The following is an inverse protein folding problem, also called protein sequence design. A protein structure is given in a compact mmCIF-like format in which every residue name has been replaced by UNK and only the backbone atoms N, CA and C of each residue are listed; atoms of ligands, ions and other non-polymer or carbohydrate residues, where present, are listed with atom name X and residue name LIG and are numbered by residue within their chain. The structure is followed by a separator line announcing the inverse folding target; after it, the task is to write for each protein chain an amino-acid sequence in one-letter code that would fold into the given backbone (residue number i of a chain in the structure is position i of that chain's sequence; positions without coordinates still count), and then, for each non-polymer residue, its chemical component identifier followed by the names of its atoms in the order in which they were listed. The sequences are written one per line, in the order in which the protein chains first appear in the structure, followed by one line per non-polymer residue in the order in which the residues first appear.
data_IF_661953376365
#
_entry.id   IF_661953376365
#
_cell.length_a   1.000
_cell.length_b   1.000
_cell.length_c   1.000
_cell.angle_alpha   90.00
_cell.angle_beta   90.00
_cell.angle_gamma   90.00
#
_symmetry.space_group_name_H-M   'P 1'
#
loop_
_entity.id
_entity.type
_entity.pdbx_description
1 polymer ?
#
# COMPACT_ATOMS: atom_id res chain seq x y z
N UNK A 1 -0.77 10.84 -3.57
CA UNK A 1 -0.11 11.69 -4.42
C UNK A 1 0.41 10.86 -5.59
N UNK A 2 1.11 9.90 -5.02
CA UNK A 2 1.89 8.62 -6.47
C UNK A 2 0.69 7.27 -6.14
N UNK A 3 0.14 6.82 -7.35
CA UNK A 3 -0.74 5.79 -7.79
C UNK A 3 -0.46 5.50 -8.82
N UNK A 4 -0.58 4.14 -9.39
CA UNK A 4 -0.95 3.53 -10.59
C UNK A 4 -2.53 3.76 -10.64
N UNK A 5 -2.80 4.01 -12.05
CA UNK A 5 -4.40 3.79 -12.56
C UNK A 5 -5.12 2.27 -12.87
N UNK A 6 -6.17 2.40 -12.90
CA UNK A 6 -6.63 1.26 -12.80
C UNK A 6 -8.02 1.33 -14.39
N UNK A 7 -7.81 0.73 -14.68
CA UNK A 7 -8.64 0.78 -16.35
C UNK A 7 -9.34 -0.86 -16.57
N UNK A 8 -10.79 -0.57 -16.49
CA UNK A 8 -11.62 -1.54 -16.85
C UNK A 8 -11.58 -1.83 -18.40
N UNK A 9 -11.59 -2.87 -18.94
CA UNK A 9 -11.30 -3.08 -20.22
C UNK A 9 -12.38 -4.41 -20.68
N UNK A 10 -13.00 -4.92 -21.94
CA UNK A 10 -13.83 -5.86 -22.04
C UNK A 10 -13.19 -7.37 -21.49
N UNK A 11 -11.30 -7.25 -21.36
CA UNK A 11 -10.92 -8.63 -21.07
C UNK A 11 -10.50 -8.72 -20.02
N UNK A 12 -10.49 -7.64 -18.43
CA UNK A 12 -10.52 -7.21 -17.54
C UNK A 12 -9.99 -6.11 -17.21
N UNK A 13 -9.26 -6.49 -15.71
CA UNK A 13 -8.69 -4.59 -15.53
C UNK A 13 -7.25 -4.80 -15.66
N UNK A 14 -7.18 -3.33 -16.31
CA UNK A 14 -5.51 -3.15 -16.42
C UNK A 14 -5.26 -2.57 -15.05
N UNK A 15 -3.74 -2.38 -14.60
CA UNK A 15 -3.22 -1.63 -13.65
C UNK A 15 -3.98 -1.75 -12.42
N UNK A 16 -4.64 -1.21 -11.28
CA UNK A 16 -4.85 -1.03 -10.34
C UNK A 16 -6.33 -1.21 -10.34
N UNK A 17 -7.25 -2.17 -9.89
CA UNK A 17 -8.36 -1.91 -9.32
C UNK A 17 -8.98 -0.88 -8.40
N UNK A 18 -8.16 -0.73 -7.21
CA UNK A 18 -8.44 0.22 -6.39
C UNK A 18 -9.06 2.03 -6.98
N UNK A 19 -7.75 2.11 -8.39
CA UNK A 19 -7.89 3.43 -8.33
C UNK A 19 -8.96 3.76 -9.48
N UNK A 20 -9.60 2.59 -10.06
CA UNK A 20 -10.40 2.86 -11.42
C UNK A 20 -11.96 3.83 -11.06
N UNK A 21 -11.98 4.28 -10.42
CA UNK A 21 -13.00 5.46 -10.50
C UNK A 21 -12.03 6.71 -10.40
N UNK A 22 -11.14 6.87 -9.40
CA UNK A 22 -10.31 8.04 -9.66
C UNK A 22 -9.64 8.21 -11.45
N UNK A 23 -9.46 7.02 -11.53
CA UNK A 23 -9.20 7.43 -13.16
C UNK A 23 -9.99 7.43 -13.80
N UNK A 24 -11.21 7.26 -13.44
CA UNK A 24 -12.08 7.69 -14.67
C UNK A 24 -12.35 8.80 -14.46
N UNK A 25 -12.51 9.55 -13.23
CA UNK A 25 -12.29 10.78 -12.83
C UNK A 25 -11.28 11.66 -14.05
N UNK A 26 -10.41 11.61 -13.40
CA UNK A 26 -8.80 11.93 -14.53
C UNK A 26 -8.92 11.91 -16.08
N UNK A 27 -9.74 11.00 -16.40
CA UNK A 27 -10.11 11.01 -17.81
C UNK A 27 -11.12 12.04 -18.44
N UNK A 28 -11.80 12.21 -17.47
CA UNK A 28 -13.41 13.00 -17.71
C UNK A 28 -12.75 14.94 -17.55
N UNK A 29 -11.92 14.89 -17.11
CA UNK A 29 -10.82 16.06 -16.74
C UNK A 29 -9.80 16.04 -18.07
N UNK A 30 -9.68 15.28 -19.13
CA UNK A 30 -9.35 15.57 -20.01
C UNK A 30 -7.23 14.50 -20.02
N UNK A 31 -7.72 13.52 -18.88
CA UNK A 31 -6.03 12.88 -18.64
C UNK A 31 -6.18 12.02 -19.98
N UNK A 32 -4.93 11.30 -20.13
CA UNK A 32 -4.75 10.09 -20.77
C UNK A 32 -3.72 9.66 -20.23
N UNK A 33 -3.99 7.95 -19.87
CA UNK A 33 -2.73 7.25 -19.56
C UNK A 33 -2.22 6.17 -20.71
N UNK A 34 -1.22 5.60 -20.76
CA UNK A 34 -0.61 4.88 -21.64
C UNK A 34 -1.17 3.56 -21.70
N UNK A 35 -2.30 3.40 -21.04
CA UNK A 35 -3.25 2.03 -20.62
C UNK A 35 -1.94 1.13 -19.90
N UNK A 36 -1.16 0.89 -19.36
CA UNK A 36 -0.05 0.03 -18.98
C UNK A 36 -0.52 -0.01 -17.89
N UNK A 37 -0.21 -1.39 -16.86
CA UNK A 37 -0.04 -1.90 -15.62
C UNK A 37 0.13 -0.83 -14.59
N UNK A 38 1.38 -0.16 -14.86
CA UNK A 38 2.00 1.11 -13.33
C UNK A 38 1.85 2.50 -14.20
N UNK A 39 1.11 2.97 -15.01
CA UNK A 39 1.02 4.18 -15.44
C UNK A 39 0.28 4.90 -14.38
N UNK A 40 1.45 6.19 -13.63
CA UNK A 40 1.22 6.96 -12.53
C UNK A 40 0.39 8.01 -12.94
N UNK A 41 -0.67 8.02 -11.71
CA UNK A 41 -2.32 9.23 -11.81
C UNK A 41 -1.19 10.63 -12.16
N UNK A 42 -1.99 11.53 -12.65
CA UNK A 42 -1.71 12.49 -12.19
C UNK A 42 -2.20 13.15 -11.19
N UNK A 43 -1.58 14.41 -10.22
CA UNK A 43 -2.12 15.18 -9.13
C UNK A 43 -3.62 15.88 -9.76
N UNK A 44 -4.79 15.92 -8.91
CA UNK A 44 -5.94 16.79 -9.16
C UNK A 44 -6.27 17.32 -7.87
N UNK A 45 -5.92 18.83 -8.14
CA UNK A 45 -6.09 19.59 -6.80
C UNK A 45 -7.45 20.46 -7.03
N UNK A 46 -8.05 20.61 -6.28
CA UNK A 46 -9.40 21.62 -6.22
C UNK A 46 -8.78 23.07 -4.97
N UNK A 47 -9.18 24.02 -5.61
CA UNK A 47 -8.96 25.36 -4.09
C UNK A 47 -10.38 25.67 -4.37
N UNK A 48 -11.11 25.76 -3.23
CA UNK A 48 -12.26 25.80 -2.67
C UNK A 48 -13.15 25.95 -3.57
N UNK A 49 -14.26 26.33 -4.32
CA UNK A 49 -15.20 25.83 -4.89
C UNK A 49 -15.02 26.04 -6.92
N UNK A 50 -13.48 26.12 -7.01
CA UNK A 50 -13.10 26.28 -8.11
C UNK A 50 -13.14 24.51 -8.73
N UNK A 51 -13.25 25.00 -10.57
CA UNK A 51 -13.01 23.62 -10.82
C UNK A 51 -11.53 22.62 -10.67
N UNK A 52 -11.57 21.53 -9.94
CA UNK A 52 -10.33 21.05 -10.17
C UNK A 52 -9.26 20.69 -10.93
N UNK A 53 -7.99 21.19 -11.04
CA UNK A 53 -7.17 21.09 -12.18
C UNK A 53 -5.77 19.61 -11.85
N UNK A 54 -5.74 19.74 -13.43
CA UNK A 54 -4.85 18.21 -13.26
C UNK A 54 -3.68 18.67 -13.36
N UNK A 55 -2.54 17.55 -12.90
CA UNK A 55 -0.95 17.97 -12.94
C UNK A 55 -0.41 16.86 -12.93
N UNK A 56 -0.09 16.70 -14.51
CA UNK A 56 1.12 15.61 -14.43
C UNK A 56 2.43 15.58 -12.90
N UNK A 57 2.85 14.68 -12.79
CA UNK A 57 3.64 14.34 -11.88
C UNK A 57 5.51 14.41 -12.83
N UNK A 58 6.12 14.62 -12.81
CA UNK A 58 7.30 14.35 -13.90
C UNK A 58 8.03 12.91 -13.12
N UNK A 59 8.19 12.39 -14.25
CA UNK A 59 8.85 10.99 -14.31
C UNK A 59 10.11 10.85 -13.26
N UNK A 60 10.53 11.45 -13.90
CA UNK A 60 11.96 11.92 -12.33
C UNK A 60 11.75 12.41 -11.40
N UNK A 61 10.71 13.08 -10.74
CA UNK A 61 9.98 12.53 -8.99
C UNK A 61 9.54 11.43 -8.75
N UNK A 62 9.14 10.91 -9.34
CA UNK A 62 8.80 9.07 -9.39
C UNK A 62 9.68 7.70 -8.89
N UNK A 63 9.77 7.72 -7.92
CA UNK A 63 10.58 6.91 -7.15
C UNK A 63 10.03 5.02 -7.27
N UNK A 64 10.39 4.38 -8.72
CA UNK A 64 9.96 3.02 -8.72
C UNK A 64 10.89 2.32 -8.51
N UNK A 65 10.71 1.20 -7.65
CA UNK A 65 11.22 -0.25 -7.49
C UNK A 65 10.98 -1.04 -8.15
N UNK A 66 11.23 -1.98 -8.97
CA UNK A 66 11.52 -3.13 -9.68
C UNK A 66 11.63 -4.00 -9.00
N UNK A 67 10.32 -5.10 -8.72
CA UNK A 67 10.82 -6.42 -7.94
C UNK A 67 10.83 -7.66 -8.22
N UNK A 68 12.17 -8.01 -7.70
CA UNK A 68 13.12 -9.33 -8.01
C UNK A 68 13.02 -10.30 -7.04
N UNK A 69 13.27 -11.39 -7.01
CA UNK A 69 13.46 -12.39 -6.06
C UNK A 69 14.81 -12.51 -5.85
N UNK A 70 15.72 -12.63 -4.23
CA UNK A 70 16.70 -12.79 -4.65
C UNK A 70 17.60 -14.56 -4.94
N UNK A 71 16.91 -15.16 -5.20
CA UNK A 71 17.12 -17.14 -5.26
C UNK A 71 15.62 -17.57 -6.62
N UNK A 72 14.44 -17.02 -6.25
CA UNK A 72 14.01 -16.90 -7.99
C UNK A 72 13.70 -16.37 -8.42
N UNK A 73 15.33 -16.45 -9.83
CA UNK A 73 15.28 -15.07 -10.88
C UNK A 73 13.96 -15.45 -11.63
N UNK A 74 13.03 -16.28 -11.57
CA UNK A 74 12.27 -16.28 -12.88
C UNK A 74 10.93 -15.54 -12.73
N UNK A 75 10.85 -15.17 -11.09
CA UNK A 75 9.87 -14.32 -11.04
C UNK A 75 9.97 -12.17 -11.35
N UNK A 76 11.39 -12.29 -12.12
CA UNK A 76 11.40 -10.93 -12.63
C UNK A 76 10.75 -11.25 -14.34
N UNK A 77 10.18 -12.31 -14.13
CA UNK A 77 9.49 -12.21 -15.66
C UNK A 77 8.13 -11.91 -15.31
N UNK A 78 7.70 -11.72 -14.12
CA UNK A 78 6.13 -10.66 -14.24
C UNK A 78 6.50 -9.34 -14.05
N UNK A 79 7.20 -8.97 -14.35
CA UNK A 79 7.87 -6.62 -14.53
C UNK A 79 6.98 -6.52 -13.23
N UNK A 80 6.87 -7.10 -12.59
CA UNK A 80 6.05 -6.54 -10.65
C UNK A 80 6.93 -5.03 -10.40
N UNK A 81 6.60 -3.95 -10.23
CA UNK A 81 6.86 -3.01 -9.70
C UNK A 81 6.63 -1.81 -8.75
N UNK A 82 6.84 -1.34 -7.66
CA UNK A 82 5.79 -0.18 -6.69
C UNK A 82 6.59 0.91 -6.67
N UNK A 83 6.15 2.09 -6.45
CA UNK A 83 6.29 4.00 -6.18
C UNK A 83 7.11 3.17 -4.62
N UNK A 84 8.44 4.30 -4.19
CA UNK A 84 9.33 3.93 -3.25
C UNK A 84 8.31 4.77 -1.87
N UNK A 85 7.76 5.85 -2.07
CA UNK A 85 7.05 6.21 -1.11
C UNK A 85 5.50 6.35 -0.93
N UNK A 86 4.73 5.81 0.10
CA UNK A 86 2.97 6.01 0.45
C UNK A 86 3.12 7.17 0.86
N UNK A 87 2.09 8.14 -0.20
CA UNK A 87 1.72 9.24 -0.06
C UNK A 87 0.08 9.06 0.59
N UNK A 88 -0.36 9.33 1.69
CA UNK A 88 -1.81 9.58 1.63
C UNK A 88 -2.09 11.03 1.70
N UNK A 89 -3.00 11.58 1.26
CA UNK A 89 -3.64 12.94 0.34
C UNK A 89 -4.93 13.17 0.11
N UNK A 90 -6.13 12.18 0.67
CA UNK A 90 -7.26 11.95 0.96
C UNK A 90 -7.74 12.08 2.42
N UNK A 91 -7.02 11.69 3.13
CA UNK A 91 -7.10 12.42 4.97
C UNK A 91 -7.07 13.70 5.25
N UNK A 92 -7.96 14.37 5.92
CA UNK A 92 -8.34 15.37 6.83
C UNK A 92 -7.21 15.32 8.57
N UNK A 93 -6.55 16.34 8.77
CA UNK A 93 -6.72 16.47 9.76
C UNK A 93 -7.21 17.56 10.95
N UNK A 94 -7.18 17.19 11.55
CA UNK A 94 -8.27 17.85 12.86
C UNK A 94 -6.83 18.07 13.81
N UNK A 95 -6.50 19.28 14.32
CA UNK A 95 -5.73 20.20 15.49
C UNK A 95 -6.24 21.12 15.80
N UNK A 96 -6.40 21.27 17.45
CA UNK A 96 -7.40 22.23 17.89
C UNK A 96 -8.57 22.82 17.41
N UNK A 97 -9.52 22.50 17.02
CA UNK A 97 -10.52 22.36 16.38
C UNK A 97 -10.57 23.13 15.02
N UNK A 98 -9.02 23.47 14.22
CA UNK A 98 -8.99 23.62 13.08
C UNK A 98 -9.13 22.36 12.23
N UNK A 99 -9.49 22.12 11.03
CA UNK A 99 -9.39 20.98 10.22
C UNK A 99 -9.06 21.56 9.33
N UNK A 100 -7.82 20.95 8.21
CA UNK A 100 -6.45 20.62 7.70
C UNK A 100 -7.37 20.05 6.13
N UNK A 101 -8.04 20.32 5.54
CA UNK A 101 -8.98 19.25 4.70
C UNK A 101 -7.36 18.53 3.42
N UNK A 102 -6.57 19.51 3.05
CA UNK A 102 -5.52 18.91 2.33
C UNK A 102 -4.07 19.06 3.02
N UNK A 103 -3.88 18.01 4.04
CA UNK A 103 -3.06 17.68 5.00
C UNK A 103 -1.85 16.39 4.55
N UNK A 104 -1.62 16.19 3.51
CA UNK A 104 -0.33 14.88 2.78
C UNK A 104 0.45 14.64 3.79
N UNK A 105 0.36 12.88 4.27
CA UNK A 105 1.77 13.15 4.62
C UNK A 105 2.34 11.07 4.17
N UNK A 106 3.15 10.93 4.45
CA UNK A 106 3.96 9.62 4.09
C UNK A 106 4.89 8.89 5.64
N UNK A 107 5.42 7.97 5.59
CA UNK A 107 5.95 7.25 6.29
C UNK A 107 7.16 6.86 4.89
N UNK A 108 7.42 5.66 5.62
CA UNK A 108 8.02 4.44 4.49
C UNK A 108 7.54 3.23 4.48
N UNK A 109 7.26 2.30 3.41
CA UNK A 109 6.62 1.39 3.57
C UNK A 109 6.88 0.15 4.38
N UNK A 110 5.78 -0.67 4.78
CA UNK A 110 5.66 -1.88 5.43
C UNK A 110 6.06 -2.62 4.32
N UNK A 111 6.70 -3.69 4.26
CA UNK A 111 6.80 -4.83 2.66
C UNK A 111 5.45 -5.51 2.54
N UNK A 112 5.05 -5.77 3.99
CA UNK A 112 2.90 -6.42 3.94
C UNK A 112 2.56 -5.59 3.13
N UNK A 113 2.38 -3.89 3.20
CA UNK A 113 1.13 -3.04 2.40
C UNK A 113 1.45 -3.60 1.17
N UNK A 114 2.99 -4.13 0.61
CA UNK A 114 2.95 -3.66 -0.93
C UNK A 114 3.00 -5.67 -1.16
N UNK A 115 3.35 -6.33 -0.77
CA UNK A 115 3.56 -7.63 -1.25
C UNK A 115 2.51 -8.69 -0.96
N UNK A 116 1.80 -8.13 0.33
CA UNK A 116 0.58 -9.27 1.46
C UNK A 116 -0.69 -8.21 1.10
N UNK A 117 -0.97 -7.63 0.70
CA UNK A 117 -1.78 -6.68 0.10
C UNK A 117 -2.15 -6.09 -1.51
N UNK A 118 -1.04 -4.85 -1.63
CA UNK A 118 -1.02 -4.80 -2.91
C UNK A 118 -0.85 -5.62 -4.51
N UNK A 119 0.10 -6.05 -4.19
CA UNK A 119 0.42 -7.21 -4.92
C UNK A 119 -0.32 -8.64 -5.00
N UNK A 120 -1.24 -8.86 -3.86
CA UNK A 120 -1.73 -10.01 -3.37
C UNK A 120 -3.25 -10.16 -3.60
N UNK A 121 -3.26 -9.22 -3.03
CA UNK A 121 -5.06 -9.28 -2.48
C UNK A 121 -5.91 -9.45 -4.36
N UNK A 122 -6.97 -10.35 -4.31
CA UNK A 122 -7.58 -10.74 -5.29
C UNK A 122 -8.32 -9.95 -5.98
N UNK A 123 -8.99 -8.92 -5.15
CA UNK A 123 -9.34 -7.82 -6.02
C UNK A 123 -8.24 -6.89 -6.29
N UNK A 124 -7.10 -6.79 -6.17
CA UNK A 124 -6.05 -5.75 -6.66
C UNK A 124 -4.96 -6.71 -7.87
N UNK A 125 -3.77 -6.24 -7.65
CA UNK A 125 -3.03 -7.19 -8.93
C UNK A 125 -2.80 -8.69 -8.90
N UNK A 126 -3.29 -9.27 -7.86
CA UNK A 126 -3.68 -11.00 -8.01
C UNK A 126 -2.11 -11.64 -8.32
N UNK A 127 -1.16 -11.44 -7.78
CA UNK A 127 0.06 -12.19 -8.25
C UNK A 127 -0.03 -13.25 -7.68
N UNK A 128 -0.31 -13.77 -6.87
CA UNK A 128 -0.14 -14.98 -6.28
C UNK A 128 -0.52 -16.41 -7.11
N UNK A 129 -1.38 -16.58 -7.95
CA UNK A 129 -1.45 -17.34 -8.98
C UNK A 129 0.10 -17.48 -10.23
N UNK A 130 0.22 -16.28 -10.26
CA UNK A 130 1.38 -16.17 -11.56
C UNK A 130 2.31 -16.56 -10.55
N UNK A 131 2.72 -16.18 -9.20
CA UNK A 131 4.10 -16.74 -8.74
C UNK A 131 4.03 -17.82 -8.61
N UNK A 132 2.63 -18.83 -7.97
CA UNK A 132 2.57 -20.17 -7.66
C UNK A 132 3.34 -21.02 -9.16
N UNK A 133 2.39 -20.47 -10.17
CA UNK A 133 2.83 -21.41 -11.61
C UNK A 133 4.22 -21.03 -12.04
N UNK A 134 4.96 -20.16 -11.84
CA UNK A 134 6.25 -20.19 -11.99
C UNK A 134 7.05 -20.86 -11.08
N UNK A 135 6.50 -20.77 -9.62
CA UNK A 135 7.35 -21.63 -8.93
C UNK A 135 6.98 -23.21 -8.47
N UNK A 136 6.08 -23.95 -10.06
CA UNK A 136 5.81 -25.11 -10.04
C UNK A 136 4.72 -25.41 -8.56
N UNK A 137 4.37 -24.67 -8.08
CA UNK A 137 3.40 -25.12 -6.99
C UNK A 137 2.18 -25.95 -7.27
N UNK A 138 1.49 -26.82 -6.49
CA UNK A 138 0.47 -27.24 -6.69
C UNK A 138 -0.75 -26.94 -6.72
N UNK A 139 -1.53 -25.93 -7.00
CA UNK A 139 -2.48 -24.69 -6.98
C UNK A 139 -4.28 -26.04 -7.16
N UNK A 140 -3.90 -27.30 -7.22
CA UNK A 140 -5.21 -28.00 -7.08
C UNK A 140 -6.36 -27.68 -5.96
N UNK A 141 -5.74 -27.81 -4.70
CA UNK A 141 -5.83 -27.60 -3.56
C UNK A 141 -5.85 -26.46 -2.38
N UNK A 142 -6.11 -26.06 -1.52
CA UNK A 142 -5.88 -24.76 -0.91
C UNK A 142 -5.29 -25.91 0.22
N UNK A 143 -5.31 -27.00 0.62
CA UNK A 143 -4.67 -28.03 1.57
C UNK A 143 -3.07 -28.06 1.55
N UNK A 144 -2.58 -27.29 0.40
CA UNK A 144 -1.14 -27.46 -0.24
C UNK A 144 -0.34 -26.04 0.24
N UNK A 145 -1.01 -25.25 0.48
CA UNK A 145 -0.58 -24.17 1.45
C UNK A 145 0.19 -23.07 0.22
N UNK A 146 -0.51 -23.22 -1.45
CA UNK A 146 0.39 -22.63 -2.35
C UNK A 146 0.10 -21.16 -2.41
N UNK A 147 -0.83 -20.70 -1.59
CA UNK A 147 -0.95 -19.34 -1.17
C UNK A 147 0.08 -18.57 -0.66
N UNK A 148 -0.32 -19.49 0.69
CA UNK A 148 0.98 -19.07 1.63
C UNK A 148 2.31 -19.14 1.66
N UNK A 149 2.72 -20.13 0.69
CA UNK A 149 4.03 -20.38 -0.03
C UNK A 149 4.47 -19.12 -0.89
N UNK A 150 3.62 -19.06 -1.61
CA UNK A 150 3.54 -17.68 -2.68
C UNK A 150 3.52 -15.97 -2.12
N UNK A 151 2.94 -16.39 -0.72
CA UNK A 151 3.18 -14.85 -0.26
C UNK A 151 4.18 -14.71 0.32
N UNK A 152 4.74 -15.71 1.19
CA UNK A 152 6.14 -16.09 1.62
C UNK A 152 7.01 -15.10 0.63
N UNK A 153 6.91 -16.26 -1.06
CA UNK A 153 8.45 -15.56 -1.81
C UNK A 153 7.87 -13.76 -2.54
N UNK A 154 6.52 -13.84 -2.57
CA UNK A 154 6.44 -12.28 -3.20
C UNK A 154 7.06 -11.20 -1.72
N UNK A 155 7.05 -11.51 -0.50
CA UNK A 155 7.27 -10.26 -0.05
C UNK A 155 8.80 -10.41 0.36
N UNK A 156 9.41 -11.72 0.14
CA UNK A 156 10.93 -11.85 0.13
C UNK A 156 11.50 -10.71 -0.67
N UNK A 157 10.70 -10.83 -2.24
CA UNK A 157 11.26 -9.75 -3.09
C UNK A 157 10.72 -9.32 -2.97
N UNK A 158 10.04 -8.49 -2.54
CA UNK A 158 9.59 -6.67 -2.15
C UNK A 158 10.62 -6.41 -0.93
N UNK A 159 10.99 -6.84 0.01
CA UNK A 159 11.74 -6.72 0.72
C UNK A 159 13.41 -6.47 0.57
N UNK A 160 13.63 -7.49 -0.35
CA UNK A 160 14.89 -7.75 -1.26
C UNK A 160 15.00 -6.30 -2.00
N UNK A 161 14.34 -6.27 -2.68
CA UNK A 161 14.36 -5.33 -4.31
C UNK A 161 14.66 -3.94 -3.75
N UNK A 162 13.72 -3.74 -2.15
CA UNK A 162 13.07 -2.37 -1.72
C UNK A 162 14.85 -1.97 -1.43
N UNK A 163 15.53 -3.10 -0.49
CA UNK A 163 16.58 -2.70 0.31
C UNK A 163 17.50 -2.76 -0.96
N UNK A 164 18.15 -3.35 -1.88
CA UNK A 164 18.93 -3.04 -2.98
C UNK A 164 18.76 -1.89 -3.88
N UNK A 165 17.32 -1.40 -3.93
CA UNK A 165 17.31 0.10 -4.13
C UNK A 165 17.50 1.02 -3.86
N UNK A 166 17.99 0.87 -2.43
CA UNK A 166 18.63 1.69 -0.89
C UNK A 166 17.31 2.41 -0.86
N UNK A 167 16.07 1.78 -0.77
CA UNK A 167 14.57 2.65 -0.50
C UNK A 167 14.17 2.02 0.71
N UNK A 168 13.90 3.25 2.01
CA UNK A 168 13.32 2.80 2.75
C UNK A 168 12.32 1.84 2.78
N UNK A 169 12.46 0.57 3.72
CA UNK A 169 11.50 -0.39 3.39
C UNK A 169 11.62 -1.35 4.92
N UNK A 170 10.59 -1.51 5.87
CA UNK A 170 10.31 -2.23 7.43
C UNK A 170 9.84 -3.79 6.99
N UNK A 171 10.36 -4.39 7.80
CA UNK A 171 9.53 -5.85 7.39
C UNK A 171 8.44 -6.00 8.84
N UNK A 172 7.15 -6.77 8.58
CA UNK A 172 6.56 -6.50 9.43
C UNK A 172 6.54 -7.34 11.41
N UNK A 173 7.65 -7.83 11.02
CA UNK A 173 8.62 -8.45 12.32
C UNK A 173 8.98 -7.18 13.17
N UNK A 174 9.62 -6.50 12.29
CA UNK A 174 10.43 -5.40 12.98
C UNK A 174 9.33 -4.26 13.02
N UNK A 175 8.89 -4.08 12.27
CA UNK A 175 7.25 -2.45 12.46
C UNK A 175 7.18 -3.11 13.87
N UNK A 176 6.50 -4.12 13.83
CA UNK A 176 5.57 -4.67 15.37
C UNK A 176 6.74 -4.65 16.42
N UNK A 177 7.89 -5.05 16.16
CA UNK A 177 8.78 -4.96 17.60
C UNK A 177 9.48 -3.05 17.85
N UNK A 178 9.06 -2.19 16.87
CA UNK A 178 9.26 -1.22 17.29
C UNK A 178 7.91 -0.29 17.60
N UNK A 179 6.78 -1.13 17.29
CA UNK A 179 5.65 -0.52 17.82
C UNK A 179 5.76 -0.70 19.19
N UNK A 180 6.23 -2.20 19.62
CA UNK A 180 6.63 -2.69 21.36
C UNK A 180 7.08 -1.37 21.95
N UNK A 181 7.98 -0.97 21.51
CA UNK A 181 8.60 0.01 21.95
C UNK A 181 8.20 1.84 22.08
N UNK A 182 7.29 1.64 21.52
CA UNK A 182 6.62 2.80 20.97
C UNK A 182 5.33 2.29 22.20
N UNK A 183 5.18 1.58 22.87
CA UNK A 183 3.82 1.33 23.75
C UNK A 183 4.88 1.31 25.10
N UNK A 184 6.17 0.95 25.05
CA UNK A 184 6.71 0.96 26.50
C UNK A 184 7.27 2.59 26.54
N UNK A 185 7.37 3.10 25.79
CA UNK A 185 8.09 4.93 26.11
C UNK A 185 6.28 5.35 26.12
N UNK A 186 5.31 5.18 25.80
CA UNK A 186 4.02 5.80 26.25
C UNK A 186 3.44 5.31 27.24
N UNK A 187 3.55 4.15 28.01
CA UNK A 187 3.73 3.83 29.43
C UNK A 187 4.69 4.77 30.45
N UNK A 188 5.87 4.65 30.10
CA UNK A 188 6.81 5.05 30.47
C UNK A 188 6.78 6.31 30.81
N UNK A 189 6.02 6.96 29.96
CA UNK A 189 5.54 8.43 30.08
C UNK A 189 4.02 8.79 30.70
N UNK A 190 3.62 7.69 30.96
CA UNK A 190 1.75 7.75 31.78
C UNK A 190 0.75 7.81 30.43
N UNK A 191 1.00 7.80 29.34
CA UNK A 191 -0.02 7.92 28.52
C UNK A 191 -0.71 6.72 28.25
N UNK A 192 -2.04 7.10 27.99
CA UNK A 192 -2.94 5.84 27.15
C UNK A 192 -2.66 5.71 25.73
N UNK A 193 -2.55 3.92 25.69
CA UNK A 193 -2.13 3.95 24.26
C UNK A 193 -3.36 3.28 23.84
N UNK A 194 -3.66 3.89 22.42
CA UNK A 194 -4.83 3.73 21.48
C UNK A 194 -4.35 3.39 20.06
N UNK A 195 -5.28 2.50 19.81
CA UNK A 195 -5.11 1.73 18.49
C UNK A 195 -6.27 0.67 17.99
N UNK A 196 -6.33 0.53 16.35
CA UNK A 196 -7.54 -0.36 16.03
C UNK A 196 -7.07 -2.10 15.84
N UNK A 197 -7.37 -2.41 16.32
CA UNK A 197 -6.43 -4.03 16.36
C UNK A 197 -6.04 -4.66 15.14
N UNK A 198 -7.67 -4.80 14.70
CA UNK A 198 -7.46 -4.92 13.02
C UNK A 198 -7.03 -4.08 12.16
N UNK A 199 -6.39 -3.12 11.93
CA UNK A 199 -5.10 -2.47 11.42
C UNK A 199 -4.01 -2.27 11.95
N UNK A 200 -3.83 -3.01 13.51
CA UNK A 200 -2.28 -3.16 13.90
C UNK A 200 -1.65 -4.40 13.22
N UNK A 201 -2.45 -5.74 13.62
CA UNK A 201 -2.31 -6.55 12.68
C UNK A 201 -1.28 -6.91 11.46
N UNK A 202 -0.44 -7.27 11.12
CA UNK A 202 0.20 -7.70 9.94
C UNK A 202 -0.86 -8.37 9.22
N UNK A 203 -0.73 -8.77 7.67
CA UNK A 203 -1.94 -9.13 7.15
C UNK A 203 -1.12 -10.72 6.67
N UNK A 204 -0.13 -10.99 7.27
CA UNK A 204 0.50 -12.40 6.76
C UNK A 204 1.21 -12.33 8.33
N UNK A 205 1.17 -14.09 8.73
CA UNK A 205 2.00 -14.06 10.04
C UNK A 205 1.58 -13.28 11.16
N UNK A 206 0.53 -12.72 11.19
CA UNK A 206 -0.14 -11.71 12.42
C UNK A 206 0.09 -12.44 13.73
N UNK A 207 -0.36 -14.23 14.29
CA UNK A 207 0.03 -14.90 15.32
C UNK A 207 1.88 -14.91 15.60
N UNK A 208 2.61 -14.17 14.89
CA UNK A 208 4.17 -14.27 15.05
C UNK A 208 4.60 -12.49 15.73
N UNK A 209 3.57 -12.31 16.06
CA UNK A 209 3.82 -10.88 16.36
C UNK A 209 3.02 -10.44 18.20
N UNK A 210 3.94 -9.70 18.88
CA UNK A 210 3.17 -9.57 19.90
C UNK A 210 1.95 -8.89 19.94
N UNK A 211 1.04 -7.92 19.11
CA UNK A 211 -0.06 -7.38 18.91
C UNK A 211 -0.96 -8.37 18.49
N UNK A 212 -0.77 -9.42 17.89
CA UNK A 212 -1.60 -10.21 17.91
C UNK A 212 -2.87 -10.27 19.37
N UNK A 213 -1.66 -11.27 20.32
CA UNK A 213 -2.07 -11.75 21.42
C UNK A 213 -2.57 -10.42 22.89
N UNK A 214 -2.54 -9.12 21.97
CA UNK A 214 -3.02 -8.35 23.19
C UNK A 214 -3.88 -7.30 22.35
N UNK A 215 -4.95 -6.82 23.12
CA UNK A 215 -5.86 -6.07 23.48
C UNK A 215 -5.38 -4.48 23.13
N UNK A 216 -6.18 -3.97 22.35
CA UNK A 216 -6.28 -2.09 22.26
C UNK A 216 -7.41 -1.89 22.44
N UNK A 217 -7.36 -0.69 22.91
CA UNK A 217 -8.60 0.76 22.77
C UNK A 217 -9.08 0.84 21.85
N UNK A 218 -9.89 1.02 20.90
CA UNK A 218 -10.12 1.81 19.60
C UNK A 218 -10.73 3.29 20.22
N UNK A 219 -9.96 3.83 20.88
CA UNK A 219 -10.67 5.72 21.27
C UNK A 219 -9.31 6.62 20.08
N UNK A 220 -10.34 7.13 20.15
CA UNK A 220 -10.10 8.26 18.76
C UNK A 220 -9.62 9.62 20.14
N UNK A 221 -8.20 9.86 20.08
CA UNK A 221 -7.61 11.18 20.75
C UNK A 221 -6.81 12.03 19.49
N UNK A 222 -7.63 13.18 19.65
CA UNK A 222 -7.30 14.25 19.09
C UNK A 222 -6.17 14.99 19.24
N UNK A 223 -5.23 15.74 18.76
CA UNK A 223 -5.41 15.87 17.06
C UNK A 223 -5.21 14.41 16.26
N UNK A 224 -6.05 14.42 15.28
CA UNK A 224 -5.50 13.21 14.61
C UNK A 224 -6.03 13.14 13.10
N UNK A 225 -6.09 12.02 12.21
CA UNK A 225 -6.67 12.41 10.77
C UNK A 225 -8.13 11.32 10.74
N UNK A 226 -8.14 11.48 9.87
CA UNK A 226 -9.83 11.74 9.48
C UNK A 226 -10.14 11.04 8.09
N UNK A 227 -11.01 9.95 7.81
CA UNK A 227 -11.49 10.01 6.22
C UNK A 227 -12.57 11.49 6.29
N UNK A 228 -12.81 11.76 4.58
CA UNK A 228 -13.52 12.93 4.28
C UNK A 228 -13.93 12.07 3.10
N UNK A 229 -15.08 13.13 2.82
CA UNK A 229 -15.89 12.42 1.12
C UNK A 229 -14.92 12.25 0.08
N UNK A 230 -14.72 11.66 -0.59
CA UNK A 230 -14.04 11.65 -1.69
C UNK A 230 -14.94 12.95 -3.13
N UNK A 231 -14.12 13.50 -3.53
CA UNK A 231 -14.34 14.75 -4.58
C UNK A 231 -14.73 14.35 -6.00
N UNK A 232 -14.69 12.98 -5.83
CA UNK A 232 -15.07 12.49 -7.43
C UNK A 232 -16.10 11.72 -7.58
#
# INVERSE_FOLDING_TARGET
MVRYAGYETEDGVIGDPDSIHFTQFCESLGWKGDRTPYDVLPLVIQIKEQKPKLFEIPKEYVLEVDIHHPTEEELSSLQMRWYGVPFISDMKLEVGGITYEAAPFNGWYMGTEIGARDLADQKRYNMLPKIASLLGYDTTRDSTLWKDRALVELNAAVLHSFKKAGVSIVDHHTAAKQFKQFEEREKGQGRKLTGTWSWLIPPMSSAATHIFHKDYEDEIMKPNYFYQERGY
#
